data_IF_946583990121
#
_entry.id   IF_946583990121
#
_cell.length_a   1.000
_cell.length_b   1.000
_cell.length_c   1.000
_cell.angle_alpha   90.00
_cell.angle_beta   90.00
_cell.angle_gamma   90.00
#
_symmetry.space_group_name_H-M   'P 1'
#
loop_
_entity.id
_entity.type
_entity.pdbx_description
1 polymer ?
#
# COMPACT_ATOMS: atom_id res chain seq x y z
N UNK A 1 1.35 18.80 12.21
CA UNK A 1 3.06 18.63 12.44
C UNK A 1 3.95 18.65 10.99
N UNK A 2 5.06 18.44 11.19
CA UNK A 2 6.37 18.38 9.55
C UNK A 2 6.81 17.92 10.05
N UNK A 3 8.07 17.17 9.17
CA UNK A 3 8.94 16.85 9.14
C UNK A 3 9.81 17.61 7.53
N UNK A 4 10.74 18.20 7.61
CA UNK A 4 11.99 18.97 7.15
C UNK A 4 10.60 20.05 5.82
N UNK A 5 9.97 20.14 6.85
CA UNK A 5 8.55 21.25 5.96
C UNK A 5 7.29 20.40 5.57
N UNK A 6 7.44 19.20 5.51
CA UNK A 6 6.28 18.75 4.62
C UNK A 6 5.60 17.81 5.73
N UNK A 7 4.22 17.48 5.44
CA UNK A 7 3.52 16.70 6.85
C UNK A 7 2.03 16.56 5.30
N UNK A 8 1.01 15.88 6.48
CA UNK A 8 -0.58 15.78 6.03
C UNK A 8 0.05 15.64 4.08
N UNK A 9 0.63 14.42 3.85
CA UNK A 9 0.58 14.01 3.07
C UNK A 9 0.00 12.57 3.16
N UNK A 10 -1.40 11.98 3.14
CA UNK A 10 -2.05 11.23 3.69
C UNK A 10 -2.10 10.03 2.99
N UNK A 11 -1.90 8.99 3.01
CA UNK A 11 -1.22 8.02 2.14
C UNK A 11 -2.41 6.56 2.31
N UNK A 12 -2.90 6.54 3.04
CA UNK A 12 -4.39 5.71 3.27
C UNK A 12 -5.54 6.21 4.08
N UNK A 13 -6.87 5.09 3.81
CA UNK A 13 -7.79 5.72 4.55
C UNK A 13 -8.49 4.40 5.50
N UNK A 14 -8.53 4.17 6.34
CA UNK A 14 -8.76 2.44 7.03
C UNK A 14 -9.81 2.72 8.06
N UNK A 15 -10.28 2.00 8.62
CA UNK A 15 -11.65 2.05 9.76
C UNK A 15 -10.90 0.65 11.11
N UNK A 16 -10.46 1.18 12.14
CA UNK A 16 -10.29 0.50 12.94
C UNK A 16 -10.89 0.90 14.79
N UNK A 17 -11.31 0.04 15.15
CA UNK A 17 -11.73 0.09 16.46
C UNK A 17 -12.46 1.02 16.69
N UNK A 18 -13.61 1.31 15.74
CA UNK A 18 -14.33 2.00 15.51
C UNK A 18 -14.22 3.88 15.31
N UNK A 19 -12.65 3.61 14.86
CA UNK A 19 -12.15 5.02 14.14
C UNK A 19 -11.92 4.98 13.09
N UNK A 20 -11.82 6.21 11.91
CA UNK A 20 -11.45 6.12 10.67
C UNK A 20 -10.20 6.85 11.33
N UNK A 21 -9.24 6.19 10.22
CA UNK A 21 -7.65 6.40 10.29
C UNK A 21 -7.29 6.80 9.48
N UNK A 22 -6.31 7.87 9.24
CA UNK A 22 -5.43 8.36 8.37
C UNK A 22 -3.75 8.08 8.74
N UNK A 23 -2.98 7.91 7.68
CA UNK A 23 -1.25 8.28 7.46
C UNK A 23 -0.89 8.92 6.66
N UNK A 24 0.53 9.73 8.00
CA UNK A 24 1.27 10.47 7.11
C UNK A 24 2.26 10.23 6.51
N UNK A 25 2.75 9.97 5.58
CA UNK A 25 4.41 9.24 4.85
C UNK A 25 5.26 10.17 5.06
N UNK A 26 5.07 11.40 5.31
CA UNK A 26 6.57 12.25 5.70
C UNK A 26 6.78 12.50 7.44
N UNK A 27 5.77 12.11 8.17
CA UNK A 27 5.78 12.75 9.59
C UNK A 27 5.58 11.25 9.86
N UNK A 28 5.31 10.45 9.41
CA UNK A 28 5.12 8.40 10.13
C UNK A 28 4.30 8.91 11.47
N UNK A 29 3.20 9.84 11.48
CA UNK A 29 2.30 10.28 12.26
C UNK A 29 1.29 9.30 11.49
N UNK A 30 0.17 8.84 12.67
CA UNK A 30 -1.06 8.10 12.31
C UNK A 30 -2.19 8.57 13.24
N UNK A 31 -3.07 9.42 12.39
CA UNK A 31 -4.29 9.92 12.73
C UNK A 31 -5.83 9.49 12.75
N UNK A 32 -5.92 10.00 14.26
CA UNK A 32 -7.66 9.33 13.97
C UNK A 32 -8.50 10.49 13.60
N UNK A 33 -9.44 10.43 12.54
CA UNK A 33 -10.13 11.26 11.97
C UNK A 33 -11.35 11.46 12.80
N UNK A 34 -11.64 12.82 13.28
CA UNK A 34 -13.47 12.95 14.37
C UNK A 34 -13.67 14.16 13.84
N UNK A 35 -14.44 14.06 13.02
CA UNK A 35 -15.47 14.84 12.17
C UNK A 35 -14.35 15.49 11.12
N UNK A 36 -13.81 16.74 11.56
CA UNK A 36 -13.32 17.81 10.93
C UNK A 36 -11.57 17.65 11.26
N UNK A 37 -11.24 16.97 12.16
CA UNK A 37 -9.86 17.30 13.12
C UNK A 37 -9.29 15.83 12.60
N UNK A 38 -7.88 16.14 12.80
CA UNK A 38 -6.65 14.72 12.94
C UNK A 38 -6.24 15.18 13.65
N UNK A 39 -6.29 13.83 14.81
CA UNK A 39 -6.21 13.94 15.77
C UNK A 39 -4.86 12.79 16.11
N UNK A 40 -3.65 13.32 16.40
CA UNK A 40 -2.55 12.85 16.42
C UNK A 40 -2.47 11.16 17.45
N UNK A 41 -2.14 10.49 17.11
CA UNK A 41 -2.45 8.80 18.01
C UNK A 41 -0.67 8.37 17.94
N UNK A 42 -0.29 7.61 17.18
CA UNK A 42 0.58 6.63 17.11
C UNK A 42 1.89 7.56 15.89
N UNK A 43 3.01 7.40 16.55
CA UNK A 43 4.01 7.87 16.14
C UNK A 43 4.97 6.69 15.36
N UNK A 44 4.95 6.24 14.36
CA UNK A 44 5.84 4.91 13.59
C UNK A 44 7.27 5.42 13.26
N UNK A 45 8.00 5.00 13.79
CA UNK A 45 9.32 5.12 13.11
C UNK A 45 10.06 4.05 12.15
N UNK A 46 10.87 4.41 10.82
CA UNK A 46 11.30 2.95 9.79
C UNK A 46 11.73 1.77 10.52
N UNK A 47 11.88 0.95 9.88
CA UNK A 47 12.63 -0.77 10.33
C UNK A 47 12.11 -1.17 11.49
N UNK A 48 12.99 -1.47 12.38
CA UNK A 48 12.75 -2.38 13.46
C UNK A 48 12.67 -1.15 14.89
N UNK A 49 11.74 -0.42 14.74
CA UNK A 49 11.59 0.95 15.74
C UNK A 49 12.96 1.28 16.12
N UNK A 50 14.58 1.48 16.12
CA UNK A 50 15.19 2.31 16.77
C UNK A 50 15.95 2.84 16.28
N UNK A 51 15.11 3.45 14.14
CA UNK A 51 15.67 4.41 13.69
C UNK A 51 15.41 5.46 14.38
N UNK A 52 16.02 6.89 14.12
CA UNK A 52 15.69 8.32 14.35
C UNK A 52 15.21 8.57 12.94
N UNK A 53 14.91 7.65 11.95
CA UNK A 53 14.08 8.52 10.48
C UNK A 53 12.75 8.15 10.98
N UNK A 54 11.66 8.39 10.70
CA UNK A 54 10.14 8.63 10.46
C UNK A 54 9.62 7.71 9.39
N UNK A 55 8.72 6.29 8.97
CA UNK A 55 8.25 5.45 8.80
C UNK A 55 7.80 6.31 7.51
N UNK A 56 7.87 6.03 6.06
CA UNK A 56 7.01 6.30 5.33
C UNK A 56 5.75 5.56 4.81
N UNK A 57 4.74 5.73 5.75
CA UNK A 57 3.44 5.03 5.82
C UNK A 57 2.85 5.18 4.27
N UNK A 58 2.84 4.21 3.73
CA UNK A 58 1.59 3.70 2.28
C UNK A 58 0.48 3.05 2.26
N UNK A 59 0.27 2.47 3.46
CA UNK A 59 -1.27 1.39 3.45
C UNK A 59 -1.21 1.28 4.78
N UNK A 60 -2.44 0.55 5.00
CA UNK A 60 -2.80 0.27 6.02
C UNK A 60 -4.09 -1.21 5.67
N UNK A 61 -4.10 -2.33 7.27
CA UNK A 61 -5.49 -2.92 7.01
C UNK A 61 -5.42 -3.41 8.83
N UNK A 62 -6.70 -3.87 8.83
CA UNK A 62 -6.95 -4.20 10.17
C UNK A 62 -6.72 -6.10 10.17
N UNK A 63 -6.14 -6.84 10.79
CA UNK A 63 -5.74 -8.36 11.16
C UNK A 63 -6.23 -8.52 12.26
N UNK A 64 -7.10 -9.07 12.84
CA UNK A 64 -6.97 -10.29 14.55
C UNK A 64 -6.99 -8.76 15.23
N UNK A 65 -7.91 -7.97 15.07
CA UNK A 65 -8.37 -6.54 15.79
C UNK A 65 -6.83 -6.00 16.18
N UNK A 66 -5.65 -5.66 14.95
CA UNK A 66 -4.54 -4.78 15.17
C UNK A 66 -4.37 -4.03 13.51
N UNK A 67 -4.13 -3.24 13.60
CA UNK A 67 -3.73 -2.36 12.73
C UNK A 67 -2.54 -2.96 12.19
N UNK A 68 -2.47 -2.92 11.01
CA UNK A 68 -1.05 -3.27 10.05
C UNK A 68 -0.90 -1.95 9.28
N UNK A 69 0.17 -1.39 9.46
CA UNK A 69 0.88 -0.53 8.50
C UNK A 69 2.19 -0.94 8.12
N UNK A 70 2.10 -0.52 6.80
CA UNK A 70 3.38 -0.75 5.70
C UNK A 70 3.71 0.41 5.14
N UNK A 71 5.14 0.16 4.47
CA UNK A 71 5.97 1.11 3.53
C UNK A 71 5.49 0.13 2.10
N UNK A 72 6.61 0.74 0.94
CA UNK A 72 6.97 0.31 -0.30
C UNK A 72 6.64 -0.82 -0.24
N UNK A 73 7.31 -1.47 0.26
CA UNK A 73 7.91 -3.16 0.58
C UNK A 73 8.78 -3.40 -0.19
N UNK A 74 9.93 -2.59 -0.54
CA UNK A 74 11.29 -2.63 -1.85
C UNK A 74 12.34 -2.15 -0.66
N UNK A 75 13.34 -2.41 -1.41
CA UNK A 75 14.53 -2.23 -0.61
C UNK A 75 14.93 -0.68 -1.06
N UNK A 76 15.54 0.14 0.02
CA UNK A 76 16.53 1.46 -0.48
C UNK A 76 17.72 1.39 -1.49
N UNK A 77 17.80 1.89 -2.45
CA UNK A 77 18.97 1.73 -3.08
C UNK A 77 19.56 2.67 -3.51
N UNK A 78 20.64 2.50 -4.04
CA UNK A 78 21.46 3.48 -4.56
C UNK A 78 21.32 4.30 -5.58
N UNK A 79 21.01 5.41 -6.43
CA UNK A 79 20.70 5.99 -7.99
C UNK A 79 20.69 5.21 -8.95
N UNK A 80 21.42 3.97 -9.49
CA UNK A 80 22.04 3.52 -10.56
C UNK A 80 20.78 2.23 -10.17
N UNK A 81 19.90 2.49 -8.82
CA UNK A 81 18.72 1.37 -8.85
C UNK A 81 19.39 -0.44 -8.41
N UNK A 82 20.99 -0.22 -8.45
CA UNK A 82 21.74 -1.58 -8.24
C UNK A 82 22.66 -1.89 -6.69
N UNK A 83 22.64 -0.93 -5.93
CA UNK A 83 23.28 -1.71 -4.50
C UNK A 83 21.92 -1.52 -3.14
N UNK A 84 22.02 -2.11 -2.55
CA UNK A 84 21.23 -1.84 -1.57
C UNK A 84 21.58 -1.35 -0.44
N UNK A 85 20.82 -0.27 0.10
CA UNK A 85 21.14 1.08 0.63
C UNK A 85 20.89 0.81 2.29
N UNK A 86 19.88 0.20 2.53
CA UNK A 86 18.79 0.09 3.26
C UNK A 86 17.60 -0.65 3.14
N UNK A 87 17.04 -1.31 4.16
CA UNK A 87 15.57 -2.16 4.18
C UNK A 87 14.17 -1.94 5.06
N UNK A 88 14.38 -0.84 5.34
CA UNK A 88 13.27 0.21 6.08
C UNK A 88 11.80 0.10 5.98
N UNK A 89 11.69 0.16 4.49
CA UNK A 89 11.01 0.53 3.40
C UNK A 89 10.23 -0.83 3.39
N UNK A 90 10.84 -1.99 3.79
CA UNK A 90 10.17 -3.60 4.13
C UNK A 90 9.93 -3.94 5.33
N UNK A 91 9.33 -3.18 6.21
CA UNK A 91 9.48 -3.43 7.67
C UNK A 91 8.04 -3.02 7.71
N UNK A 92 7.32 -3.66 8.69
CA UNK A 92 6.01 -3.57 9.02
C UNK A 92 5.45 -3.46 10.84
N UNK A 93 3.95 -2.76 10.14
CA UNK A 93 4.60 -1.83 12.16
C UNK A 93 3.30 -2.72 12.39
N UNK A 94 2.47 -3.35 13.60
CA UNK A 94 1.62 -3.92 14.04
C UNK A 94 0.94 -3.21 15.59
N UNK A 95 0.34 -2.65 15.31
CA UNK A 95 -1.07 -1.62 16.58
C UNK A 95 -2.02 -1.70 17.13
N UNK A 96 -1.88 -2.46 18.29
CA UNK A 96 -3.18 -2.57 18.60
C UNK A 96 -3.90 -1.16 19.60
N UNK A 97 -5.23 -1.98 19.57
CA UNK A 97 -6.00 -0.71 20.54
C UNK A 97 -5.80 0.38 21.48
N UNK A 98 -4.38 0.21 21.71
CA UNK A 98 -4.00 1.15 23.08
C UNK A 98 -2.93 1.76 22.00
N UNK A 99 -2.69 1.54 21.19
CA UNK A 99 -1.29 2.24 20.47
C UNK A 99 0.12 1.15 20.59
N UNK A 100 -0.06 0.32 21.07
CA UNK A 100 1.36 -0.44 21.31
C UNK A 100 1.76 -0.70 19.96
N UNK A 101 3.05 -0.39 19.82
CA UNK A 101 3.74 -0.98 18.54
C UNK A 101 4.53 -2.18 18.37
N UNK A 102 4.78 -3.03 17.58
CA UNK A 102 5.19 -4.01 17.08
C UNK A 102 6.05 -4.07 15.49
N UNK A 103 7.28 -4.53 15.55
CA UNK A 103 7.71 -3.97 14.88
C UNK A 103 8.33 -5.41 13.93
N UNK A 104 7.78 -5.35 12.73
CA UNK A 104 7.65 -7.26 11.55
C UNK A 104 8.43 -6.82 10.66
N UNK A 105 10.02 -8.03 10.76
CA UNK A 105 10.58 -7.48 9.60
C UNK A 105 9.61 -8.18 8.39
N UNK A 106 9.09 -7.69 7.19
CA UNK A 106 8.13 -8.49 6.23
C UNK A 106 9.58 -8.61 4.65
N UNK A 107 10.86 -8.43 4.87
CA UNK A 107 11.59 -8.82 3.88
C UNK A 107 11.47 -9.76 2.97
N UNK A 108 10.90 -10.88 3.22
CA UNK A 108 11.27 -12.34 2.78
C UNK A 108 9.82 -12.51 2.20
N UNK A 109 9.19 -11.57 2.91
CA UNK A 109 7.36 -11.57 2.44
C UNK A 109 7.42 -10.98 1.24
N UNK A 110 7.72 -9.86 1.03
CA UNK A 110 7.87 -8.94 0.03
C UNK A 110 8.94 -9.72 -1.41
N UNK A 111 9.66 -10.09 -0.91
CA UNK A 111 10.56 -11.13 -1.93
C UNK A 111 9.58 -11.95 -2.41
N UNK A 112 8.83 -12.75 -1.04
CA UNK A 112 7.98 -14.07 -1.89
C UNK A 112 6.74 -13.31 -3.00
N UNK A 113 6.22 -12.56 -2.41
CA UNK A 113 5.50 -11.65 -3.41
C UNK A 113 6.01 -11.34 -4.96
N UNK A 114 6.96 -10.64 -4.94
CA UNK A 114 6.96 -10.19 -6.30
C UNK A 114 7.88 -11.15 -7.03
N UNK A 115 8.37 -12.04 -6.40
CA UNK A 115 8.81 -13.67 -7.01
C UNK A 115 7.65 -14.33 -7.57
N UNK A 116 6.64 -14.40 -7.22
CA UNK A 116 5.60 -14.94 -7.46
C UNK A 116 5.00 -14.24 -8.93
N UNK A 117 5.44 -13.45 -9.55
CA UNK A 117 5.72 -12.97 -10.83
C UNK A 117 6.69 -12.66 -11.87
N UNK A 118 7.75 -13.73 -11.19
CA UNK A 118 8.85 -13.75 -11.82
C UNK A 118 9.80 -12.33 -12.15
N UNK A 119 9.17 -11.61 -10.86
CA UNK A 119 10.74 -10.15 -10.47
C UNK A 119 11.36 -10.75 -9.10
N UNK A 120 12.45 -10.27 -9.80
CA UNK A 120 14.00 -10.52 -8.37
C UNK A 120 14.40 -9.61 -9.12
N UNK A 121 14.98 -8.88 -7.38
CA UNK A 121 16.25 -8.00 -7.64
C UNK A 121 17.36 -7.92 -8.56
N UNK A 122 17.72 -6.87 -9.50
CA UNK A 122 17.44 -5.54 -9.16
C UNK A 122 15.87 -5.25 -9.61
N UNK A 123 14.83 -5.93 -9.73
CA UNK A 123 13.49 -5.61 -10.34
C UNK A 123 13.00 -5.43 -9.12
N UNK A 124 11.84 -4.93 -9.06
CA UNK A 124 11.05 -4.47 -7.86
C UNK A 124 9.50 -4.18 -7.85
N UNK A 125 8.85 -4.21 -7.00
CA UNK A 125 7.43 -3.53 -6.82
C UNK A 125 7.14 -3.06 -5.64
N UNK A 126 6.39 -1.78 -5.91
CA UNK A 126 6.05 -1.35 -4.74
C UNK A 126 4.49 -1.35 -4.27
N UNK A 127 4.06 -1.21 -2.89
CA UNK A 127 2.75 -1.87 -2.52
C UNK A 127 2.38 -0.47 -1.20
N UNK A 128 1.40 0.05 -1.65
CA UNK A 128 0.75 1.39 -1.65
C UNK A 128 -0.82 0.65 -1.60
N UNK A 129 -1.26 -0.64 -2.06
CA UNK A 129 -2.60 -1.18 -1.51
C UNK A 129 -2.42 -2.51 -1.12
N UNK A 130 -2.64 -2.52 0.43
CA UNK A 130 -2.66 -4.19 1.27
C UNK A 130 -3.68 -4.52 1.77
N UNK A 131 -4.42 -5.22 1.71
CA UNK A 131 -5.65 -5.42 2.52
C UNK A 131 -5.56 -7.35 2.67
N UNK A 132 -6.21 -7.42 4.56
CA UNK A 132 -5.81 -8.92 4.65
C UNK A 132 -7.55 -8.93 4.74
N UNK A 133 -8.15 -10.34 4.09
CA UNK A 133 -9.08 -10.49 4.09
C UNK A 133 -9.40 -12.17 5.15
N UNK A 134 -10.30 -11.88 6.23
CA UNK A 134 -10.74 -13.15 7.54
C UNK A 134 -11.57 -13.76 6.42
N UNK A 135 -12.24 -13.75 5.76
CA UNK A 135 -12.91 -14.69 5.21
C UNK A 135 -12.19 -15.97 4.10
N UNK A 136 -11.10 -15.27 3.58
CA UNK A 136 -10.39 -16.27 2.38
C UNK A 136 -8.87 -16.23 3.69
N UNK A 137 -8.96 -15.72 4.24
CA UNK A 137 -8.16 -16.03 5.44
C UNK A 137 -6.19 -15.87 4.66
N UNK A 138 -6.27 -14.75 3.81
CA UNK A 138 -5.65 -14.66 2.73
C UNK A 138 -5.01 -12.45 2.77
N UNK A 139 -3.74 -11.96 2.87
CA UNK A 139 -3.65 -11.40 2.27
C UNK A 139 -3.62 -10.61 0.40
N UNK A 140 -4.25 -9.65 0.45
CA UNK A 140 -4.63 -9.42 -0.83
C UNK A 140 -3.54 -8.14 -1.36
N UNK A 141 -2.76 -7.85 -2.37
CA UNK A 141 -1.90 -7.23 -2.92
C UNK A 141 -2.39 -6.41 -4.35
N UNK A 142 -2.64 -5.16 -4.36
CA UNK A 142 -2.34 -4.59 -5.62
C UNK A 142 -1.26 -3.73 -6.27
N UNK A 143 -0.04 -3.98 -6.06
CA UNK A 143 1.20 -3.28 -6.62
C UNK A 143 0.68 -1.88 -7.40
N UNK A 144 1.33 -0.69 -6.45
CA UNK A 144 1.34 0.04 -7.44
C UNK A 144 2.09 0.20 -8.61
N UNK A 145 3.32 -0.52 -8.82
CA UNK A 145 4.36 -0.67 -9.37
C UNK A 145 4.97 -2.03 -9.49
N UNK A 146 5.60 -2.04 -10.61
CA UNK A 146 6.42 -3.64 -10.59
C UNK A 146 7.30 -3.87 -12.12
N UNK A 147 8.65 -3.80 -12.15
CA UNK A 147 9.36 -3.90 -12.88
C UNK A 147 10.14 -5.01 -12.87
N UNK A 148 10.71 -5.43 -13.80
CA UNK A 148 11.83 -6.52 -13.95
C UNK A 148 13.27 -5.77 -14.02
N UNK A 149 13.33 -4.74 -14.17
CA UNK A 149 14.48 -3.77 -14.52
C UNK A 149 14.75 -3.12 -12.81
N UNK A 150 16.00 -2.82 -13.01
CA UNK A 150 16.43 -1.80 -12.16
C UNK A 150 15.80 -1.05 -11.41
N UNK A 151 15.44 0.11 -10.39
CA UNK A 151 14.71 1.13 -10.02
C UNK A 151 15.32 2.14 -10.21
N UNK A 152 14.84 3.10 -11.14
CA UNK A 152 14.88 4.30 -11.97
C UNK A 152 13.81 5.43 -11.71
N UNK A 153 14.09 6.46 -10.95
CA UNK A 153 13.11 7.23 -10.47
C UNK A 153 12.51 7.96 -11.99
N UNK A 154 13.12 8.03 -12.72
CA UNK A 154 12.59 9.12 -14.45
C UNK A 154 12.04 7.74 -15.20
N UNK A 155 11.69 6.68 -15.09
CA UNK A 155 10.91 5.49 -15.40
C UNK A 155 9.51 4.89 -14.93
N UNK A 156 9.36 5.14 -13.35
CA UNK A 156 8.77 4.42 -12.16
C UNK A 156 7.54 4.72 -12.60
N UNK A 157 7.31 6.15 -12.86
CA UNK A 157 6.06 6.58 -13.60
C UNK A 157 4.98 5.87 -14.39
N UNK A 158 5.99 5.05 -14.95
CA UNK A 158 5.23 4.15 -16.21
C UNK A 158 5.44 2.51 -15.68
N UNK A 159 5.75 2.25 -14.64
CA UNK A 159 5.62 1.39 -14.06
C UNK A 159 4.33 0.25 -13.22
N UNK A 160 3.25 0.65 -13.84
CA UNK A 160 1.92 0.39 -13.26
C UNK A 160 1.63 -0.97 -13.25
N UNK A 161 0.82 -1.70 -12.50
CA UNK A 161 0.60 -3.21 -12.74
C UNK A 161 -0.87 -3.33 -12.92
N UNK A 162 -1.36 -4.53 -13.30
CA UNK A 162 -2.76 -4.43 -13.44
C UNK A 162 -2.95 -6.21 -12.65
N UNK A 163 -1.92 -6.34 -11.47
CA UNK A 163 -1.55 -8.02 -11.20
C UNK A 163 -2.40 -7.83 -9.69
N UNK A 164 -3.56 -8.55 -9.36
CA UNK A 164 -3.61 -8.85 -7.90
C UNK A 164 -2.90 -10.03 -7.48
N UNK A 165 -2.04 -10.44 -6.11
CA UNK A 165 -2.00 -10.87 -5.71
C UNK A 165 -2.75 -11.25 -4.97
N UNK A 166 -3.03 -12.42 -3.77
CA UNK A 166 -3.20 -13.05 -2.38
C UNK A 166 -2.06 -14.20 -2.14
N UNK A 167 -2.08 -13.56 -0.63
CA UNK A 167 -0.76 -14.73 -0.47
C UNK A 167 -1.57 -15.24 1.31
N UNK A 168 -1.38 -16.48 1.46
CA UNK A 168 -1.64 -17.06 2.98
C UNK A 168 -1.08 -16.61 3.89
N UNK A 169 -1.35 -17.10 4.84
CA UNK A 169 -0.50 -15.97 6.04
C UNK A 169 0.93 -15.94 6.30
N UNK A 170 1.36 -17.11 5.78
CA UNK A 170 2.59 -17.79 5.84
C UNK A 170 3.49 -17.61 4.43
N UNK A 171 2.56 -16.83 3.71
CA UNK A 171 3.45 -16.56 2.36
C UNK A 171 4.14 -17.91 1.63
N UNK A 172 3.31 -18.85 1.64
CA UNK A 172 4.05 -20.83 1.15
C UNK A 172 3.10 -20.70 0.01
N UNK A 173 1.68 -19.96 -0.05
CA UNK A 173 1.12 -19.99 -1.39
C UNK A 173 0.80 -18.84 -2.04
N UNK A 174 1.19 -18.28 -3.07
CA UNK A 174 0.51 -16.67 -3.34
C UNK A 174 0.02 -17.22 -4.80
N UNK A 175 -1.20 -16.86 -4.77
CA UNK A 175 -1.56 -16.94 -6.43
C UNK A 175 -1.89 -15.11 -6.82
N UNK A 176 -1.84 -15.57 -8.25
CA UNK A 176 -1.18 -14.49 -9.39
C UNK A 176 -2.88 -14.28 -10.23
N UNK A 177 -4.01 -13.11 -10.21
CA UNK A 177 -4.61 -12.46 -11.23
C UNK A 177 -4.29 -11.30 -11.39
N UNK A 178 -4.72 -11.58 -13.04
CA UNK A 178 -4.47 -10.14 -13.93
C UNK A 178 -6.23 -9.71 -13.90
N UNK A 179 -5.94 -8.35 -13.80
CA UNK A 179 -7.40 -7.41 -14.07
C UNK A 179 -7.24 -6.23 -14.81
N UNK A 180 -8.30 -6.81 -16.04
CA UNK A 180 -8.34 -5.95 -17.43
C UNK A 180 -6.94 -5.81 -18.10
N UNK A 181 -7.16 -4.55 -18.79
CA UNK A 181 -5.74 -3.78 -18.86
C UNK A 181 -4.93 -3.59 -18.60
N UNK A 182 -3.61 -3.59 -18.78
CA UNK A 182 -2.71 -2.61 -17.98
C UNK A 182 -2.59 -1.30 -18.29
N UNK A 183 -2.67 -0.02 -17.65
CA UNK A 183 -2.31 1.41 -17.94
C UNK A 183 -0.86 1.81 -17.16
N UNK A 184 -0.05 1.45 -18.25
CA UNK A 184 0.83 2.16 -17.39
C UNK A 184 1.66 3.14 -16.31
N UNK A 185 0.39 4.07 -16.91
CA UNK A 185 0.42 5.31 -15.76
C UNK A 185 -0.26 5.78 -14.58
N UNK A 186 -1.03 4.26 -14.94
CA UNK A 186 -2.32 4.15 -13.69
C UNK A 186 -1.57 3.34 -12.19
N UNK A 187 -1.24 3.88 -11.51
CA UNK A 187 -0.91 3.17 -10.05
C UNK A 187 -1.41 3.08 -9.24
N UNK A 188 -1.89 1.44 -8.69
CA UNK A 188 -3.08 1.24 -7.73
C UNK A 188 -2.86 1.94 -6.15
N UNK A 189 -3.58 3.07 -5.41
CA UNK A 189 -3.20 3.87 -4.20
C UNK A 189 -3.84 3.21 -3.10
N UNK A 190 -5.08 2.33 -3.12
CA UNK A 190 -5.76 1.90 -2.01
C UNK A 190 -7.32 0.58 -2.80
N UNK A 191 -7.55 0.27 -2.16
CA UNK A 191 -8.76 -1.11 -2.52
C UNK A 191 -9.37 -1.49 -0.98
N UNK A 192 -10.41 -1.44 -1.17
CA UNK A 192 -11.60 -2.56 -0.01
C UNK A 192 -12.28 -3.01 -0.36
N UNK A 193 -12.44 -4.23 0.06
CA UNK A 193 -13.52 -5.53 -0.39
C UNK A 193 -14.80 -4.83 0.23
N UNK A 194 -15.92 -5.05 -0.97
CA UNK A 194 -17.13 -4.23 -0.88
C UNK A 194 -17.80 -5.21 0.31
N UNK A 195 -18.52 -4.74 0.80
CA UNK A 195 -19.32 -5.78 2.08
C UNK A 195 -20.35 -5.96 2.11
N UNK A 196 -20.54 -6.86 2.35
CA UNK A 196 -21.84 -8.02 1.88
C UNK A 196 -21.34 -9.21 1.08
N UNK A 197 -20.19 -8.86 0.01
CA UNK A 197 -19.78 -9.45 -0.81
C UNK A 197 -19.09 -11.12 -0.61
N UNK A 198 -18.80 -11.11 0.32
CA UNK A 198 -17.90 -12.41 1.17
C UNK A 198 -16.92 -11.91 0.90
N UNK A 199 -16.28 -10.93 0.34
CA UNK A 199 -14.66 -10.22 0.11
C UNK A 199 -14.49 -10.91 -1.18
N UNK A 200 -15.44 -11.06 -2.18
CA UNK A 200 -15.49 -11.40 -3.62
C UNK A 200 -15.55 -10.58 -4.70
N UNK A 201 -15.79 -9.19 -3.93
CA UNK A 201 -15.59 -7.79 -4.69
C UNK A 201 -14.66 -6.58 -4.34
N UNK A 202 -13.86 -5.93 -5.20
CA UNK A 202 -13.29 -5.59 -4.81
C UNK A 202 -13.41 -4.25 -5.51
N UNK A 203 -13.35 -2.71 -4.59
CA UNK A 203 -12.88 -1.40 -5.44
C UNK A 203 -11.95 -1.16 -4.98
N UNK A 204 -10.94 -0.68 -6.24
CA UNK A 204 -10.17 0.24 -6.01
C UNK A 204 -9.75 1.30 -6.61
N UNK A 205 -8.70 2.58 -5.88
CA UNK A 205 -8.49 3.44 -6.35
C UNK A 205 -7.06 3.55 -7.20
N UNK A 206 -7.20 3.96 -8.70
CA UNK A 206 -5.36 4.29 -9.16
C UNK A 206 -5.28 5.61 -9.08
N UNK A 207 -3.91 6.00 -9.03
CA UNK A 207 -3.61 7.03 -9.41
C UNK A 207 -2.50 7.64 -10.34
N UNK A 208 -2.37 8.46 -11.37
CA UNK A 208 -1.38 9.37 -12.04
C UNK A 208 -0.83 9.87 -11.57
N UNK A 209 0.40 10.17 -11.76
CA UNK A 209 1.68 11.06 -11.56
C UNK A 209 2.27 11.11 -12.71
N UNK A 210 2.15 12.32 -13.23
CA UNK A 210 2.79 12.21 -14.29
C UNK A 210 3.49 13.63 -14.86
N UNK A 211 4.99 14.70 -14.03
CA UNK A 211 5.66 15.89 -13.87
C UNK A 211 4.62 16.53 -12.87
N UNK A 212 3.96 17.51 -13.35
CA UNK A 212 2.88 18.36 -12.68
C UNK A 212 1.32 17.51 -12.56
N UNK A 213 1.51 16.86 -13.63
CA UNK A 213 -0.42 16.45 -14.19
C UNK A 213 -0.85 14.93 -13.20
N UNK A 214 -1.51 15.43 -12.20
CA UNK A 214 -1.98 14.16 -11.42
C UNK A 214 -3.52 13.53 -11.43
N UNK A 215 -3.94 12.57 -11.32
CA UNK A 215 -5.55 12.15 -11.32
C UNK A 215 -6.00 11.29 -10.71
N UNK A 216 -7.21 10.22 -10.15
CA UNK A 216 -7.74 9.70 -9.52
C UNK A 216 -8.72 9.17 -9.88
N UNK A 217 -8.74 7.48 -10.33
CA UNK A 217 -9.79 7.15 -10.97
C UNK A 217 -10.04 5.92 -9.70
N UNK A 218 -11.43 5.22 -10.35
CA UNK A 218 -12.02 4.52 -9.48
C UNK A 218 -12.69 3.01 -10.30
N UNK A 219 -12.42 2.01 -9.80
CA UNK A 219 -12.86 0.76 -10.79
C UNK A 219 -13.12 -0.24 -9.68
N UNK A 220 -13.97 -1.72 -10.21
CA UNK A 220 -14.22 -2.45 -9.41
C UNK A 220 -14.61 -3.48 -10.45
N UNK A 221 -14.17 -4.93 -9.45
CA UNK A 221 -13.66 -6.05 -9.65
C UNK A 221 -13.77 -7.13 -8.91
N UNK A 222 -14.17 -8.41 -9.34
CA UNK A 222 -14.08 -9.53 -8.67
C UNK A 222 -12.63 -10.13 -8.27
N UNK A 223 -12.33 -10.94 -7.16
CA UNK A 223 -11.46 -11.30 -6.68
C UNK A 223 -10.56 -12.65 -7.79
N UNK A 224 -10.94 -13.08 -9.11
CA UNK A 224 -10.66 -13.92 -9.91
C UNK A 224 -10.76 -12.77 -11.31
N UNK A 225 -10.52 -11.68 -10.85
CA UNK A 225 -10.10 -10.43 -12.50
C UNK A 225 -11.42 -10.16 -13.16
N UNK A 226 -12.54 -10.40 -13.32
CA UNK A 226 -13.72 -9.71 -13.73
C UNK A 226 -14.26 -8.35 -13.35
N UNK A 227 -13.81 -7.51 -14.33
CA UNK A 227 -14.25 -6.18 -14.61
C UNK A 227 -15.89 -5.93 -14.05
N UNK A 228 -16.16 -5.37 -13.08
CA UNK A 228 -17.37 -5.16 -12.82
C UNK A 228 -18.17 -4.19 -13.13
N UNK A 229 -17.29 -2.59 -12.84
CA UNK A 229 -17.00 -1.53 -13.11
C UNK A 229 -15.61 -0.62 -13.78
N UNK A 230 -15.47 -0.54 -15.03
CA UNK A 230 -14.09 0.20 -15.76
C UNK A 230 -13.69 1.54 -14.87
N UNK A 231 -12.28 1.52 -15.41
CA UNK A 231 -11.85 2.30 -14.42
C UNK A 231 -12.27 4.09 -15.03
N UNK A 232 -12.79 4.41 -14.00
CA UNK A 232 -13.73 5.79 -14.38
C UNK A 232 -12.71 7.19 -13.47
N UNK A 233 -12.33 8.18 -14.27
CA UNK A 233 -11.98 9.17 -13.76
C UNK A 233 -12.67 9.89 -12.78
N UNK A 234 -12.46 10.16 -11.22
CA UNK A 234 -12.97 11.12 -10.56
C UNK A 234 -12.31 12.34 -9.90
N UNK A 235 -11.66 12.49 -9.76
CA UNK A 235 -10.48 13.87 -9.68
C UNK A 235 -9.36 13.72 -10.34
N UNK A 236 -9.09 15.13 -10.57
CA UNK A 236 -7.51 15.62 -10.85
C UNK A 236 -6.72 15.48 -9.98
N UNK A 237 -7.35 15.55 -8.56
CA UNK A 237 -6.31 15.68 -7.27
C UNK A 237 -5.55 13.94 -7.41
N UNK A 238 -4.86 13.77 -6.86
CA UNK A 238 -4.51 12.25 -6.21
C UNK A 238 -4.77 11.97 -4.82
N UNK A 239 -5.61 11.09 -4.85
CA UNK A 239 -6.31 10.62 -3.94
C UNK A 239 -5.68 9.22 -3.10
N UNK A 240 -4.80 9.07 -2.17
CA UNK A 240 -4.24 7.92 -1.63
C UNK A 240 -5.01 6.68 -0.86
N UNK A 241 -6.44 6.87 -0.53
CA UNK A 241 -7.49 6.23 0.78
C UNK A 241 -8.32 6.11 0.08
N UNK A 242 -9.17 4.71 0.18
CA UNK A 242 -10.06 4.59 -0.08
C UNK A 242 -11.08 3.70 1.25
N UNK A 243 -11.83 4.00 1.47
CA UNK A 243 -12.90 3.08 2.92
C UNK A 243 -14.12 4.00 2.72
N UNK A 244 -14.86 2.07 3.28
CA UNK A 244 -16.43 2.60 3.56
C UNK A 244 -16.71 3.10 4.63
N UNK A 245 -17.46 4.20 5.21
CA UNK A 245 -17.64 5.01 6.11
C UNK A 245 -19.17 5.32 6.60
#
# INVERSE_FOLDING_TARGET
MATSGRGLELSELVTYNGNLITLDDKTGLIYIIDDNALIPWVLVVNGNGRKTKVMKNEWATVKDSKLYVGSHGKEMVTSDGLTVTDRGLMWVKIIDKSGSVQHLNWTENFVKVRAAIDIHFPGYMTHEAVVWSDIHQRWFFLPRKASVDAFDQSTDEQKATNVLLSATPAFDDIKVVRIGQLVPNHGYASFKFIPGTNHSVITAISTLEEGDTTATFITAFTTDGQVLFPETKVSDLKFEGFEFI
#
